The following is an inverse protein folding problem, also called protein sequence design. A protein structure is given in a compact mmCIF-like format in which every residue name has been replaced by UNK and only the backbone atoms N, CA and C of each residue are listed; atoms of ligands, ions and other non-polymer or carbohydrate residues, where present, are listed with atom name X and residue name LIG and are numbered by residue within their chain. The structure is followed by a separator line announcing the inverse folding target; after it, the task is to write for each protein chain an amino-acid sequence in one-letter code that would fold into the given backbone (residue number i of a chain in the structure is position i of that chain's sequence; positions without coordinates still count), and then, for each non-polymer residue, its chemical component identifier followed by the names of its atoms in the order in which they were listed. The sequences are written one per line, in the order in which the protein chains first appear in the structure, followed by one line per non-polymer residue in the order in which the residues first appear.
data_IF_686261442026
#
_entry.id   IF_686261442026
#
_cell.length_a   1.000
_cell.length_b   1.000
_cell.length_c   1.000
_cell.angle_alpha   90.00
_cell.angle_beta   90.00
_cell.angle_gamma   90.00
#
_symmetry.space_group_name_H-M   'P 1'
#
loop_
_entity.id
_entity.type
_entity.pdbx_description
1 polymer ?
#
# COMPACT_ATOMS: atom_id res chain seq x y z
N UNK A 1 -16.65 6.50 -1.87
CA UNK A 1 -15.13 6.65 -1.90
C UNK A 1 -14.97 7.74 -2.90
N UNK A 2 -13.74 8.73 -2.55
CA UNK A 2 -13.46 9.81 -3.43
C UNK A 2 -11.95 9.65 -3.63
N UNK A 3 -11.36 9.82 -4.85
CA UNK A 3 -10.11 9.62 -4.96
C UNK A 3 -9.03 11.06 -5.01
N UNK A 4 -7.82 11.23 -4.54
CA UNK A 4 -6.96 12.11 -4.94
C UNK A 4 -7.11 12.39 -6.36
N UNK A 5 -7.26 13.79 -6.63
CA UNK A 5 -6.75 14.56 -7.74
C UNK A 5 -5.69 14.42 -8.70
N UNK A 6 -4.35 13.28 -8.31
CA UNK A 6 -3.25 12.90 -8.85
C UNK A 6 -3.72 11.87 -9.12
N UNK A 7 -5.02 10.90 -8.72
CA UNK A 7 -5.28 9.44 -9.66
C UNK A 7 -5.19 9.45 -11.28
N UNK A 8 -5.00 8.63 -11.59
CA UNK A 8 -5.37 9.18 -13.61
C UNK A 8 -6.88 8.45 -13.46
N UNK A 9 -7.39 8.45 -14.80
CA UNK A 9 -8.78 8.11 -15.01
C UNK A 9 -8.67 6.26 -14.96
N UNK A 10 -9.45 5.97 -14.55
CA UNK A 10 -10.00 4.53 -13.99
C UNK A 10 -9.10 3.97 -13.25
N UNK A 11 -8.55 4.69 -12.15
CA UNK A 11 -7.93 4.50 -11.14
C UNK A 11 -8.30 4.85 -10.14
N UNK A 12 -8.69 3.89 -8.81
CA UNK A 12 -8.81 2.73 -8.62
C UNK A 12 -8.85 1.89 -9.59
N UNK A 13 -8.26 0.63 -9.84
CA UNK A 13 -9.45 -0.50 -10.65
C UNK A 13 -10.62 -0.83 -9.71
N UNK A 14 -12.05 -0.56 -10.55
CA UNK A 14 -13.34 -0.79 -10.48
C UNK A 14 -13.55 -2.45 -9.79
N UNK A 15 -12.84 -3.33 -9.85
CA UNK A 15 -13.04 -4.70 -9.65
C UNK A 15 -12.22 -4.71 -7.97
N UNK A 16 -13.04 -4.48 -7.39
CA UNK A 16 -12.34 -4.25 -5.49
C UNK A 16 -12.33 -6.05 -4.81
N UNK A 17 -11.47 -6.28 -4.39
CA UNK A 17 -11.16 -7.38 -3.76
C UNK A 17 -12.14 -7.56 -2.38
N UNK A 18 -13.34 -8.42 -1.95
CA UNK A 18 -13.86 -8.82 -0.52
C UNK A 18 -13.47 -8.63 0.44
N UNK A 19 -11.61 -8.17 0.10
CA UNK A 19 -11.14 -8.58 1.46
C UNK A 19 -11.46 -7.10 3.00
N UNK A 20 -11.72 -7.58 3.88
CA UNK A 20 -11.62 -6.98 5.18
C UNK A 20 -10.82 -7.66 6.14
N UNK A 21 -9.83 -7.23 7.23
CA UNK A 21 -9.11 -7.71 7.66
C UNK A 21 -7.67 -7.26 7.46
N UNK A 22 -6.15 -7.38 8.07
CA UNK A 22 -5.24 -6.99 8.66
C UNK A 22 -4.65 -7.20 7.27
N UNK A 23 -3.81 -5.60 7.30
CA UNK A 23 -3.15 -5.26 6.16
C UNK A 23 -1.77 -4.91 6.82
N UNK A 24 -0.22 -5.07 6.35
CA UNK A 24 0.95 -5.07 6.64
C UNK A 24 1.39 -4.30 5.65
N UNK A 25 1.98 -3.15 6.18
CA UNK A 25 2.96 -1.93 5.56
C UNK A 25 4.51 -1.93 6.21
N UNK A 26 5.43 -1.90 5.18
CA UNK A 26 6.67 -2.05 5.77
C UNK A 26 6.70 -0.49 5.92
N UNK A 27 7.51 -0.27 7.24
CA UNK A 27 7.88 1.10 7.46
C UNK A 27 9.48 1.77 7.74
N UNK A 28 9.79 3.16 7.57
CA UNK A 28 10.67 3.20 7.64
C UNK A 28 11.04 3.40 9.60
N UNK A 29 11.74 3.14 9.90
CA UNK A 29 11.92 3.37 11.41
C UNK A 29 10.87 2.31 12.00
N UNK A 30 10.76 2.64 13.86
CA UNK A 30 10.45 2.00 14.59
C UNK A 30 9.20 2.52 14.82
N UNK A 31 8.53 3.36 14.21
CA UNK A 31 7.20 4.19 14.44
C UNK A 31 6.65 4.46 12.90
N UNK A 32 5.11 4.70 12.64
CA UNK A 32 5.14 5.17 11.40
C UNK A 32 5.02 6.58 10.91
N UNK A 33 5.11 7.10 10.20
CA UNK A 33 5.30 8.85 9.68
C UNK A 33 4.79 8.74 8.49
N UNK A 34 4.19 9.66 8.26
CA UNK A 34 3.98 10.06 7.15
C UNK A 34 4.53 9.87 5.72
N UNK A 35 5.91 9.98 5.93
CA UNK A 35 6.35 9.73 4.70
C UNK A 35 6.46 8.31 4.50
N UNK A 36 5.96 7.44 5.21
CA UNK A 36 5.90 6.09 4.98
C UNK A 36 4.57 5.87 3.98
N UNK A 37 3.72 7.12 4.28
CA UNK A 37 2.46 6.56 3.44
C UNK A 37 2.08 7.70 1.77
N UNK A 38 3.44 7.85 1.65
CA UNK A 38 3.73 9.00 0.19
C UNK A 38 3.93 8.20 -0.96
N UNK A 39 2.88 7.77 -1.89
CA UNK A 39 2.86 6.73 -3.04
C UNK A 39 4.22 6.83 -4.16
N UNK A 40 4.10 5.89 -4.85
CA UNK A 40 5.12 6.41 -5.94
C UNK A 40 5.24 7.40 -6.62
N UNK A 41 4.21 7.67 -7.35
CA UNK A 41 3.68 8.26 -7.92
C UNK A 41 4.38 9.94 -7.34
N UNK A 42 3.87 9.78 -5.75
CA UNK A 42 4.37 11.19 -5.33
C UNK A 42 5.32 11.65 -5.06
N UNK A 43 6.29 10.43 -4.76
CA UNK A 43 7.55 10.32 -4.40
C UNK A 43 8.27 10.40 -5.89
N UNK A 44 7.73 11.00 -7.33
CA UNK A 44 8.60 10.72 -8.56
C UNK A 44 7.50 11.18 -9.31
N UNK A 45 6.91 12.73 -9.25
CA UNK A 45 5.87 13.16 -9.79
C UNK A 45 6.04 13.49 -11.25
N UNK A 46 7.77 13.73 -11.92
CA UNK A 46 8.21 13.78 -12.78
C UNK A 46 8.85 12.41 -13.44
N UNK A 47 8.26 11.13 -13.05
CA UNK A 47 8.52 9.94 -13.73
C UNK A 47 7.38 9.68 -14.53
N UNK A 48 7.57 9.23 -15.56
CA UNK A 48 6.67 8.25 -16.36
C UNK A 48 6.46 7.10 -15.90
N UNK A 49 5.08 6.80 -15.23
CA UNK A 49 5.14 5.32 -15.11
C UNK A 49 4.34 4.66 -15.99
N UNK A 50 3.83 4.91 -17.36
CA UNK A 50 3.08 4.61 -18.38
C UNK A 50 2.20 3.60 -17.82
N UNK A 51 1.32 2.38 -17.90
CA UNK A 51 0.55 1.30 -17.93
C UNK A 51 0.75 1.19 -16.40
N UNK A 52 1.61 1.43 -15.60
CA UNK A 52 1.54 1.31 -14.33
C UNK A 52 1.72 2.70 -13.49
N UNK A 53 1.07 3.84 -13.66
CA UNK A 53 0.24 4.81 -13.73
C UNK A 53 -0.57 5.23 -12.36
N UNK A 54 -1.16 3.91 -12.27
CA UNK A 54 -2.38 3.71 -11.48
C UNK A 54 -1.21 2.81 -10.03
N UNK A 55 -1.22 2.14 -10.42
CA UNK A 55 -0.38 1.33 -9.71
C UNK A 55 0.69 2.05 -8.60
N UNK A 56 1.78 3.09 -9.35
CA UNK A 56 2.38 3.76 -8.79
C UNK A 56 1.60 4.60 -7.84
N UNK A 57 0.62 5.46 -7.89
CA UNK A 57 -0.07 5.75 -6.84
C UNK A 57 -1.44 5.26 -5.94
N UNK A 58 -0.72 4.06 -5.58
CA UNK A 58 -1.27 2.98 -4.16
C UNK A 58 0.08 2.36 -3.90
N UNK A 59 -0.39 2.30 -2.37
CA UNK A 59 0.54 2.12 -1.09
C UNK A 59 0.57 0.64 -0.92
N UNK A 60 1.73 -0.22 -1.30
CA UNK A 60 2.25 -1.25 -1.26
C UNK A 60 1.54 -1.80 -0.07
N UNK A 61 1.39 -2.66 0.16
CA UNK A 61 0.76 -3.62 1.65
C UNK A 61 0.93 -5.35 1.35
N UNK A 62 0.74 -5.75 2.08
CA UNK A 62 0.31 -7.22 2.28
C UNK A 62 -0.51 -7.98 3.31
N UNK A 63 -1.61 -9.15 2.85
CA UNK A 63 -2.53 -9.36 3.47
C UNK A 63 -2.10 -10.25 4.74
N UNK A 64 -0.73 -10.86 4.65
CA UNK A 64 0.01 -12.15 5.33
C UNK A 64 1.00 -11.62 6.87
N UNK A 65 0.58 -11.76 7.54
CA UNK A 65 1.75 -11.41 8.78
C UNK A 65 3.19 -11.78 8.35
N UNK A 66 3.09 -13.14 8.52
CA UNK A 66 4.41 -14.20 8.65
C UNK A 66 5.37 -14.19 6.98
N UNK A 67 4.37 -13.58 5.98
CA UNK A 67 5.01 -13.32 4.40
C UNK A 67 5.59 -12.10 4.81
N UNK A 68 4.81 -11.03 5.31
CA UNK A 68 4.83 -9.29 5.28
C UNK A 68 6.70 -9.43 6.32
N UNK A 69 6.51 -10.38 7.27
CA UNK A 69 7.96 -10.12 7.73
C UNK A 69 9.38 -10.58 7.40
N UNK A 70 8.91 -12.11 6.54
CA UNK A 70 9.73 -12.30 5.75
C UNK A 70 10.25 -11.97 4.40
N UNK A 71 9.52 -11.10 3.78
CA UNK A 71 9.91 -10.83 2.48
C UNK A 71 11.06 -10.24 2.39
N UNK A 72 11.77 -9.50 3.46
CA UNK A 72 13.23 -8.47 4.01
C UNK A 72 13.63 -9.62 3.33
N UNK A 73 14.22 -10.75 3.37
CA UNK A 73 15.21 -11.86 3.18
C UNK A 73 15.17 -11.76 1.43
N UNK A 74 13.96 -11.95 0.78
CA UNK A 74 13.69 -11.71 -0.92
C UNK A 74 14.09 -10.16 -1.33
N UNK A 75 13.63 -9.33 -0.75
CA UNK A 75 13.07 -8.36 -1.58
C UNK A 75 13.86 -7.04 -0.98
N UNK A 76 15.32 -6.68 -1.59
CA UNK A 76 16.21 -5.89 -0.88
C UNK A 76 15.90 -4.46 -0.48
N UNK A 77 14.85 -3.81 -1.22
CA UNK A 77 14.34 -2.68 -0.84
C UNK A 77 13.60 -2.60 0.38
N UNK A 78 13.15 -3.97 1.10
CA UNK A 78 12.60 -4.24 1.93
C UNK A 78 13.10 -4.15 3.09
N UNK A 79 14.65 -4.84 2.88
CA UNK A 79 15.87 -5.67 4.47
C UNK A 79 15.88 -3.90 4.96
N UNK A 80 15.34 -4.56 6.07
CA UNK A 80 15.64 -3.79 7.69
C UNK A 80 14.42 -2.96 8.34
N UNK A 81 13.41 -2.60 6.99
CA UNK A 81 12.42 -2.50 7.11
C UNK A 81 11.74 -2.85 8.62
N UNK A 82 10.83 -2.11 9.39
CA UNK A 82 10.18 -2.86 9.79
C UNK A 82 8.86 -2.56 9.68
N UNK A 83 7.65 -3.53 10.31
CA UNK A 83 6.16 -4.25 9.90
C UNK A 83 5.16 -3.22 10.76
N UNK A 84 4.09 -2.63 10.16
CA UNK A 84 3.57 -1.93 11.12
C UNK A 84 1.40 -2.46 10.48
N UNK A 85 0.66 -2.76 11.36
CA UNK A 85 -0.32 -3.56 10.71
C UNK A 85 -1.44 -2.83 11.31
N UNK A 86 -2.60 -2.83 10.08
CA UNK A 86 -4.01 -2.07 10.18
C UNK A 86 -4.86 -2.77 10.21
N UNK A 87 -5.82 -2.94 10.96
CA UNK A 87 -7.29 -3.61 10.31
C UNK A 87 -8.18 -2.53 9.63
N UNK A 88 -7.81 -2.68 8.21
CA UNK A 88 -8.54 -2.49 6.32
C UNK A 88 -10.16 -2.73 6.55
N UNK A 89 -10.49 -2.15 6.53
CA UNK A 89 -12.10 -1.64 6.39
C UNK A 89 -12.34 -1.49 4.83
N UNK A 90 -13.23 -1.54 3.77
CA UNK A 90 -14.09 -1.54 2.97
C UNK A 90 -14.11 0.10 2.40
N UNK A 91 -14.21 0.94 3.36
CA UNK A 91 -14.63 2.26 3.54
C UNK A 91 -13.00 3.01 3.55
N UNK A 92 -11.97 2.10 3.59
CA UNK A 92 -10.98 3.05 3.69
C UNK A 92 -10.12 3.02 2.62
N UNK A 93 -10.86 2.59 1.56
CA UNK A 93 -9.87 2.49 -0.03
C UNK A 93 -10.06 0.95 -0.85
N UNK A 94 -9.41 0.70 -1.99
CA UNK A 94 -9.31 -0.42 -2.41
C UNK A 94 -8.46 -0.85 -2.44
N UNK A 95 -8.76 -2.01 -2.04
CA UNK A 95 -7.07 -3.07 -2.41
C UNK A 95 -7.18 -4.44 -3.13
N UNK A 96 -6.49 -4.46 -4.10
CA UNK A 96 -5.76 -5.20 -4.85
C UNK A 96 -4.29 -6.12 -5.45
N UNK A 97 -4.60 -7.43 -5.61
CA UNK A 97 -3.12 -7.84 -5.93
C UNK A 97 -2.64 -7.53 -7.17
N UNK A 98 -1.71 -7.06 -7.02
CA UNK A 98 -0.67 -6.22 -8.22
C UNK A 98 0.17 -6.98 -8.55
N UNK A 99 0.65 -8.58 -8.46
CA UNK A 99 1.89 -8.78 -9.21
C UNK A 99 1.76 -9.98 -9.63
N UNK A 100 2.66 -10.09 -10.65
CA UNK A 100 2.61 -11.47 -11.55
C UNK A 100 3.66 -12.33 -11.63
N UNK A 101 4.73 -12.12 -10.18
CA UNK A 101 5.58 -13.02 -9.82
C UNK A 101 5.86 -13.60 -8.48
N UNK A 102 5.20 -14.29 -7.93
CA UNK A 102 5.28 -15.20 -7.14
C UNK A 102 5.07 -14.88 -5.15
N UNK A 103 4.40 -13.16 -5.63
CA UNK A 103 4.34 -12.83 -3.88
C UNK A 103 2.69 -12.72 -3.81
N UNK A 104 1.89 -13.65 -3.54
CA UNK A 104 0.37 -13.87 -3.90
C UNK A 104 -0.36 -13.00 -2.24
N UNK A 105 0.50 -12.56 -1.54
CA UNK A 105 0.42 -12.16 0.11
C UNK A 105 0.47 -10.45 -0.48
N UNK A 106 1.36 -10.13 -1.77
CA UNK A 106 1.88 -8.75 -1.85
C UNK A 106 0.21 -7.86 -2.80
N UNK A 107 -0.12 -7.12 -2.29
CA UNK A 107 -1.43 -6.09 -2.59
C UNK A 107 -1.52 -4.86 -2.50
N UNK A 108 -1.65 -3.62 -3.73
CA UNK A 108 -1.91 -2.33 -4.01
C UNK A 108 -2.89 -1.66 -3.11
N UNK A 109 -2.66 -1.18 -2.09
CA UNK A 109 -4.07 -0.13 -1.15
C UNK A 109 -3.88 1.05 -1.81
N UNK A 110 -4.96 1.45 -2.87
CA UNK A 110 -5.29 2.80 -2.99
C UNK A 110 -6.02 3.44 -1.68
N UNK A 111 -6.15 4.36 -1.34
CA UNK A 111 -6.58 4.99 -0.03
C UNK A 111 -7.58 6.11 -0.55
N UNK A 112 -8.53 6.21 0.23
CA UNK A 112 -9.52 6.90 -0.02
C UNK A 112 -9.13 8.32 0.58
N UNK A 113 -9.57 9.17 -0.13
CA UNK A 113 -8.85 10.57 -0.25
C UNK A 113 -9.72 11.24 1.32
N UNK A 114 -10.47 10.67 1.84
CA UNK A 114 -11.01 11.05 3.11
C UNK A 114 -10.12 10.16 4.43
N UNK A 115 -9.29 9.09 4.02
CA UNK A 115 -8.91 8.36 5.13
C UNK A 115 -7.60 9.39 5.71
N UNK A 116 -7.54 10.00 6.29
CA UNK A 116 -6.46 11.01 7.12
C UNK A 116 -5.51 10.30 8.28
N UNK A 117 -4.86 10.91 8.23
CA UNK A 117 -3.72 10.26 9.25
C UNK A 117 -3.63 9.48 9.62
N UNK A 118 -3.30 8.77 8.47
CA UNK A 118 -3.01 6.97 8.06
C UNK A 118 -1.90 6.23 9.15
N UNK A 119 -1.16 6.90 9.66
CA UNK A 119 0.23 6.73 9.85
C UNK A 119 -0.21 6.62 11.65
N UNK A 120 -1.12 7.49 11.87
CA UNK A 120 -1.32 7.12 13.39
C UNK A 120 -2.38 5.72 13.64
N UNK A 121 -3.29 5.36 12.20
CA UNK A 121 -3.44 3.89 12.82
C UNK A 121 -2.84 2.60 12.63
N UNK A 122 -2.05 3.05 12.16
CA UNK A 122 -0.90 1.51 11.95
C UNK A 122 -0.32 1.32 13.24
N UNK A 123 -0.33 -0.15 13.41
CA UNK A 123 0.73 -0.26 14.90
C UNK A 123 1.84 -1.21 14.50
N UNK A 124 2.91 -1.15 14.97
CA UNK A 124 4.56 -1.60 14.65
C UNK A 124 4.31 -2.93 15.81
N UNK A 125 4.57 -4.23 14.64
CA UNK A 125 4.69 -5.60 15.21
C UNK A 125 6.18 -6.00 14.79
#
# INVERSE_FOLDING_TARGET
MSWPSHFPTNCPPLDQSAYEGFIYRHIQGDTPTTEDFISWAQKSPKKDFKEMQCQACGLSVFIDETASLNIGARVPALRGKKVAKYHFQKSDGVLKHTQSNNNEHHHTWWVDEFFTDIHLKFICI
#
